data_IF_145082616658
#
_entry.id   IF_145082616658
#
_cell.length_a   1.000
_cell.length_b   1.000
_cell.length_c   1.000
_cell.angle_alpha   90.00
_cell.angle_beta   90.00
_cell.angle_gamma   90.00
#
_symmetry.space_group_name_H-M   'P 1'
#
loop_
_entity.id
_entity.type
_entity.pdbx_description
1 polymer ?
#
# COMPACT_ATOMS: atom_id res chain seq x y z
N UNK A 1 24.74 -2.77 -10.83
CA UNK A 1 22.96 -1.65 -11.34
C UNK A 1 23.58 -0.47 -10.84
N UNK A 2 22.74 0.66 -11.56
CA UNK A 2 23.13 2.03 -11.77
C UNK A 2 21.98 2.71 -10.44
N UNK A 3 22.19 3.36 -9.57
CA UNK A 3 21.53 4.02 -8.42
C UNK A 3 20.46 4.34 -9.12
N UNK A 4 20.11 5.05 -10.05
CA UNK A 4 18.99 5.59 -11.32
C UNK A 4 18.13 4.96 -11.21
N UNK A 5 18.13 3.44 -11.67
CA UNK A 5 17.15 2.78 -11.57
C UNK A 5 16.39 2.08 -10.91
N UNK A 6 16.91 1.90 -9.31
CA UNK A 6 16.39 1.68 -8.30
C UNK A 6 15.74 3.30 -7.98
N UNK A 7 15.73 4.05 -8.05
CA UNK A 7 14.76 5.38 -7.86
C UNK A 7 13.86 5.50 -8.72
N UNK A 8 13.92 4.85 -9.73
CA UNK A 8 12.55 5.20 -10.87
C UNK A 8 11.33 3.96 -10.52
N UNK A 9 12.39 2.63 -10.74
CA UNK A 9 11.79 1.59 -9.86
C UNK A 9 10.99 1.48 -8.68
N UNK A 10 11.40 2.26 -7.64
CA UNK A 10 11.00 2.25 -6.53
C UNK A 10 9.28 3.44 -6.27
N UNK A 11 9.82 4.53 -7.55
CA UNK A 11 8.50 5.48 -7.39
C UNK A 11 7.35 4.70 -8.50
N UNK A 12 7.86 4.26 -9.39
CA UNK A 12 6.70 3.52 -10.27
C UNK A 12 6.11 2.35 -9.49
N UNK A 13 6.43 1.82 -8.09
CA UNK A 13 5.86 1.17 -7.03
C UNK A 13 5.23 1.55 -6.56
N UNK A 14 5.83 3.23 -6.01
CA UNK A 14 4.84 3.96 -5.23
C UNK A 14 3.38 4.38 -5.72
N UNK A 15 3.70 5.11 -6.81
CA UNK A 15 2.89 5.35 -7.95
C UNK A 15 1.53 4.31 -8.03
N UNK A 16 2.09 2.96 -8.21
CA UNK A 16 1.27 1.67 -8.50
C UNK A 16 -0.19 1.36 -7.10
N UNK A 17 0.95 1.91 -6.01
CA UNK A 17 0.40 1.29 -4.39
C UNK A 17 -0.56 2.44 -4.22
N UNK A 18 -0.49 3.95 -4.68
CA UNK A 18 -1.56 4.84 -4.82
C UNK A 18 -2.51 4.66 -5.55
N UNK A 19 -2.44 4.26 -6.88
CA UNK A 19 -3.32 3.91 -7.66
C UNK A 19 -4.14 2.87 -7.10
N UNK A 20 -2.87 1.66 -6.76
CA UNK A 20 -4.36 0.37 -6.33
C UNK A 20 -5.45 1.19 -4.99
N UNK A 21 -4.69 1.64 -4.17
CA UNK A 21 -5.17 2.50 -2.91
C UNK A 21 -6.53 2.85 -3.08
N UNK A 22 -6.32 4.09 -3.89
CA UNK A 22 -7.43 5.28 -4.62
C UNK A 22 -8.48 4.42 -4.94
N UNK A 23 -8.19 3.39 -6.01
CA UNK A 23 -9.25 2.34 -6.43
C UNK A 23 -10.16 1.70 -5.58
N UNK A 24 -9.36 1.18 -4.84
CA UNK A 24 -9.97 -0.04 -3.66
C UNK A 24 -10.91 1.25 -2.64
N UNK A 25 -10.36 2.57 -2.38
CA UNK A 25 -11.25 3.71 -1.65
C UNK A 25 -12.11 3.85 -2.29
N UNK A 26 -12.23 4.58 -3.87
CA UNK A 26 -13.31 4.90 -4.39
C UNK A 26 -14.17 3.31 -4.42
N UNK A 27 -14.44 2.07 -4.33
CA UNK A 27 -15.14 1.11 -4.29
C UNK A 27 -15.71 1.09 -2.97
N UNK A 28 -15.25 1.58 -2.15
CA UNK A 28 -15.70 1.39 -0.12
C UNK A 28 -16.91 2.52 -0.80
N UNK A 29 -16.25 3.79 -1.30
CA UNK A 29 -17.29 5.26 -1.33
C UNK A 29 -18.71 4.70 -2.14
N UNK A 30 -18.53 4.14 -3.38
CA UNK A 30 -19.59 3.81 -4.36
C UNK A 30 -20.38 2.66 -3.67
N UNK A 31 -19.75 1.79 -2.98
CA UNK A 31 -19.76 -0.03 -2.21
C UNK A 31 -21.32 0.57 -1.95
N UNK A 32 -21.56 1.31 -0.96
CA UNK A 32 -22.88 1.73 -0.34
C UNK A 32 -23.77 1.62 -1.28
N UNK A 33 -23.72 2.69 -1.98
CA UNK A 33 -24.44 2.88 -3.38
C UNK A 33 -25.35 2.04 -4.02
N UNK A 34 -23.85 1.02 -4.56
CA UNK A 34 -24.55 -0.08 -5.64
C UNK A 34 -24.63 -1.42 -4.86
N UNK A 35 -24.56 -1.43 -3.91
CA UNK A 35 -24.57 -3.10 -3.30
C UNK A 35 -25.68 -3.16 -2.39
N UNK A 36 -26.35 -1.77 -1.69
CA UNK A 36 -27.01 -1.69 -0.86
C UNK A 36 -27.03 -2.09 0.55
N UNK A 37 -27.80 -2.08 1.62
CA UNK A 37 -27.58 -2.79 2.54
C UNK A 37 -27.13 -3.97 2.91
N UNK A 38 -25.66 -4.95 3.08
CA UNK A 38 -25.86 -5.79 2.87
C UNK A 38 -26.67 -6.76 3.97
N UNK A 39 -26.48 -7.86 3.73
CA UNK A 39 -27.22 -8.91 4.87
C UNK A 39 -26.25 -9.21 5.90
N UNK A 40 -26.40 -9.10 7.33
CA UNK A 40 -25.64 -9.63 8.20
C UNK A 40 -23.85 -9.89 8.34
N UNK A 41 -23.27 -11.20 8.08
CA UNK A 41 -22.29 -11.41 7.74
C UNK A 41 -21.52 -11.32 6.69
N UNK A 42 -22.25 -10.80 5.80
CA UNK A 42 -21.75 -10.50 4.50
C UNK A 42 -20.72 -9.58 4.45
N UNK A 43 -21.21 -8.41 4.77
CA UNK A 43 -20.74 -7.19 5.04
C UNK A 43 -19.49 -7.10 5.21
N UNK A 44 -19.12 -7.33 7.04
CA UNK A 44 -17.84 -7.43 7.08
C UNK A 44 -17.03 -8.35 6.64
N UNK A 45 -17.87 -9.51 5.99
CA UNK A 45 -16.60 -10.81 5.39
C UNK A 45 -16.37 -10.10 4.05
N UNK A 46 -17.12 -9.14 3.24
CA UNK A 46 -16.45 -8.92 2.14
C UNK A 46 -15.67 -7.77 2.13
N UNK A 47 -15.86 -6.86 3.37
CA UNK A 47 -14.89 -5.65 4.18
C UNK A 47 -13.38 -6.17 4.32
N UNK A 48 -13.68 -7.36 5.46
CA UNK A 48 -12.31 -8.68 5.71
C UNK A 48 -11.74 -9.05 4.34
N UNK A 49 -12.08 -9.47 3.12
CA UNK A 49 -11.16 -10.16 1.94
C UNK A 49 -10.84 -9.24 1.10
N UNK A 50 -11.72 -7.89 0.86
CA UNK A 50 -10.93 -6.55 0.35
C UNK A 50 -9.49 -6.12 1.09
N UNK A 51 -9.89 -6.07 2.24
CA UNK A 51 -8.83 -5.54 3.52
C UNK A 51 -7.47 -6.70 2.82
N UNK A 52 -7.72 -7.74 3.17
CA UNK A 52 -6.73 -8.86 3.30
C UNK A 52 -6.05 -9.14 1.83
N UNK A 53 -6.92 -8.96 1.11
CA UNK A 53 -6.80 -8.87 -1.06
C UNK A 53 -5.51 -7.54 -0.82
N UNK A 54 -5.99 -6.22 -0.65
CA UNK A 54 -5.10 -4.99 -0.56
C UNK A 54 -3.64 -5.44 0.45
N UNK A 55 -4.13 -5.49 1.52
CA UNK A 55 -2.71 -6.22 2.36
C UNK A 55 -1.49 -6.96 2.01
N UNK A 56 -2.16 -8.30 0.50
CA UNK A 56 -1.22 -8.90 -0.01
C UNK A 56 -0.71 -8.34 -0.90
N UNK A 57 -1.43 -7.26 -1.90
CA UNK A 57 -0.86 -6.95 -2.94
C UNK A 57 -0.15 -5.89 -2.41
N UNK A 58 -0.22 -5.20 -1.61
CA UNK A 58 0.84 -4.03 -1.02
C UNK A 58 2.03 -4.57 -0.51
N UNK A 59 1.78 -5.85 0.35
CA UNK A 59 2.49 -6.44 1.38
C UNK A 59 3.50 -6.98 0.05
N UNK A 60 3.21 -7.81 -0.90
CA UNK A 60 4.01 -8.30 -1.81
C UNK A 60 4.74 -7.29 -2.91
N UNK A 61 4.13 -5.83 -3.05
CA UNK A 61 5.14 -4.63 -3.67
C UNK A 61 5.60 -4.50 -2.95
N UNK A 62 5.55 -4.50 -1.28
CA UNK A 62 7.10 -3.75 -0.47
C UNK A 62 7.63 -4.67 -0.04
N UNK A 63 7.49 -6.22 -0.04
CA UNK A 63 8.58 -7.33 0.47
C UNK A 63 9.53 -8.32 -0.77
N UNK A 64 8.25 -7.67 -2.07
CA UNK A 64 9.16 -8.53 -3.01
C UNK A 64 10.24 -8.58 -3.45
N UNK A 65 10.76 -7.10 -3.62
CA UNK A 65 12.31 -6.84 -4.05
C UNK A 65 13.22 -6.96 -2.45
N UNK A 66 13.19 -7.27 -1.80
CA UNK A 66 13.60 -6.85 -0.47
C UNK A 66 13.81 -8.79 -0.07
N UNK A 67 12.59 -9.38 -0.37
CA UNK A 67 12.81 -10.88 -0.10
C UNK A 67 13.56 -11.61 -0.80
N UNK A 68 14.01 -11.12 -2.41
CA UNK A 68 14.35 -11.51 -3.47
C UNK A 68 16.44 -11.23 -3.31
N UNK A 69 16.39 -10.40 -2.67
CA UNK A 69 17.59 -9.72 -2.35
C UNK A 69 18.20 -10.13 -0.72
N UNK A 70 17.24 -10.73 -0.25
CA UNK A 70 17.42 -11.35 0.94
C UNK A 70 18.08 -13.05 0.56
N UNK A 71 16.96 -13.27 -0.03
CA UNK A 71 17.35 -14.78 -0.46
C UNK A 71 18.96 -15.34 -1.22
N UNK A 72 19.15 -13.91 -2.35
CA UNK A 72 20.30 -13.96 -3.00
C UNK A 72 21.90 -13.58 -1.77
N UNK A 73 21.12 -13.28 -0.54
CA UNK A 73 22.22 -13.42 0.26
C UNK A 73 22.84 -12.28 0.76
N UNK A 74 22.45 -11.04 0.42
CA UNK A 74 22.50 -9.50 0.33
C UNK A 74 21.42 -9.04 1.62
N UNK A 75 21.73 -9.57 2.42
CA UNK A 75 20.61 -9.70 3.66
C UNK A 75 20.74 -7.58 4.59
N UNK A 76 22.04 -6.90 4.26
CA UNK A 76 22.01 -6.07 4.62
C UNK A 76 21.28 -4.81 3.61
N UNK A 77 21.38 -5.43 2.45
CA UNK A 77 20.88 -4.34 1.32
C UNK A 77 19.36 -4.68 1.33
N UNK A 78 18.56 -5.98 1.12
CA UNK A 78 17.30 -5.97 1.33
C UNK A 78 16.88 -5.28 2.84
N UNK A 79 17.50 -5.33 4.03
CA UNK A 79 17.34 -4.61 5.33
C UNK A 79 16.80 -3.07 4.84
N UNK A 80 17.73 -2.92 4.18
CA UNK A 80 17.66 -1.34 4.50
C UNK A 80 17.23 -1.00 2.91
N UNK A 81 16.86 -1.51 2.15
CA UNK A 81 14.98 -1.50 1.24
C UNK A 81 14.20 -1.30 1.87
N UNK A 82 13.42 -2.24 2.69
CA UNK A 82 12.55 -2.27 3.24
C UNK A 82 12.55 -1.75 4.45
N UNK A 83 13.46 -1.14 4.98
CA UNK A 83 13.69 0.19 5.94
C UNK A 83 13.49 1.39 5.24
N UNK A 84 13.92 1.84 4.10
CA UNK A 84 13.56 2.71 3.50
C UNK A 84 11.69 2.82 2.67
N UNK A 85 11.67 1.84 2.22
CA UNK A 85 10.27 1.68 1.92
C UNK A 85 8.94 2.17 3.37
N UNK A 86 9.34 1.41 4.62
CA UNK A 86 8.70 2.15 5.33
C UNK A 86 8.37 3.36 5.86
N UNK A 87 9.92 3.92 6.04
CA UNK A 87 10.29 5.39 6.24
C UNK A 87 9.66 6.52 5.09
N UNK A 88 9.34 5.65 3.93
CA UNK A 88 8.83 6.43 3.10
C UNK A 88 7.06 6.64 3.37
N UNK A 89 6.67 5.42 3.76
CA UNK A 89 4.75 5.21 3.72
C UNK A 89 5.13 6.36 5.20
N UNK A 90 5.77 6.05 6.01
CA UNK A 90 5.61 6.77 7.22
C UNK A 90 5.36 8.13 6.92
N UNK A 91 6.31 8.85 6.07
CA UNK A 91 6.09 10.55 5.71
C UNK A 91 5.06 10.68 5.05
N UNK A 92 4.54 9.83 4.46
CA UNK A 92 3.45 9.84 3.38
C UNK A 92 1.95 9.80 4.08
N UNK A 93 2.42 9.15 4.79
CA UNK A 93 1.16 8.89 5.96
C UNK A 93 1.04 9.82 7.38
N UNK A 94 1.55 10.44 7.50
CA UNK A 94 2.23 11.71 8.39
C UNK A 94 1.79 13.42 7.67
N UNK A 95 2.07 13.13 6.21
CA UNK A 95 1.65 14.36 5.00
C UNK A 95 0.05 14.17 5.27
N UNK A 96 0.17 13.00 5.40
CA UNK A 96 -1.72 12.91 4.45
C UNK A 96 -2.60 13.33 5.74
N UNK A 97 -2.17 12.84 7.42
CA UNK A 97 -2.57 13.02 8.44
C UNK A 97 -2.73 14.52 8.74
N UNK A 98 -1.95 14.97 8.12
CA UNK A 98 -1.72 16.60 8.66
C UNK A 98 -2.76 17.53 7.62
N UNK A 99 -2.45 17.20 6.25
CA UNK A 99 -3.35 17.66 5.36
C UNK A 99 -4.97 17.33 5.89
N UNK A 100 -5.37 16.54 6.42
CA UNK A 100 -6.66 15.92 6.75
C UNK A 100 -6.83 17.05 8.07
N UNK A 101 -5.89 17.06 9.14
CA UNK A 101 -5.99 17.90 10.53
C UNK A 101 -6.36 19.44 9.89
N UNK A 102 -5.83 19.67 9.21
CA UNK A 102 -5.86 21.40 8.17
C UNK A 102 -7.34 21.28 7.93
N UNK A 103 -7.26 20.34 7.37
CA UNK A 103 -8.46 20.67 6.46
C UNK A 103 -9.89 20.10 7.15
N UNK A 104 -10.11 19.83 8.55
CA UNK A 104 -10.89 19.74 9.43
C UNK A 104 -11.61 20.57 10.03
N UNK A 105 -12.60 21.36 9.63
CA UNK A 105 -13.24 22.33 10.47
C UNK A 105 -12.96 22.71 11.57
#
# INVERSE_FOLDING_TARGET
MTNKSIITRSIINALGVIVYVLLVASIFTVGKDIFGPMPGLFGPFVFLLLFVLSAAIVGSLIFGKPAFLFLDGQKKEALTMFLYTILWLFIVTFCTLAVVAILRP
#
